data_IF_480468750642
#
_entry.id   IF_480468750642
#
_cell.length_a   1.000
_cell.length_b   1.000
_cell.length_c   1.000
_cell.angle_alpha   90.00
_cell.angle_beta   90.00
_cell.angle_gamma   90.00
#
_symmetry.space_group_name_H-M   'P 1'
#
loop_
_entity.id
_entity.type
_entity.pdbx_description
1 polymer ?
#
# COMPACT_ATOMS: atom_id res chain seq x y z
N UNK A 1 -44.61 -5.03 -8.85
CA UNK A 1 -44.32 -4.89 -7.13
C UNK A 1 -43.34 -6.41 -7.12
N UNK A 2 -43.51 -7.12 -8.09
CA UNK A 2 -42.42 -8.04 -7.45
C UNK A 2 -40.99 -7.82 -8.85
N UNK A 3 -40.70 -7.10 -9.77
CA UNK A 3 -39.53 -6.23 -10.42
C UNK A 3 -38.98 -6.02 -9.07
N UNK A 4 -39.39 -5.05 -8.83
CA UNK A 4 -38.73 -3.99 -7.26
C UNK A 4 -38.43 -5.12 -6.29
N UNK A 5 -39.43 -5.65 -5.65
CA UNK A 5 -39.14 -7.20 -5.06
C UNK A 5 -37.29 -7.81 -5.32
N UNK A 6 -37.44 -7.81 -6.20
CA UNK A 6 -36.50 -9.12 -7.43
C UNK A 6 -35.04 -8.03 -7.09
N UNK A 7 -34.82 -6.81 -7.61
CA UNK A 7 -33.96 -5.62 -7.69
C UNK A 7 -33.52 -5.96 -5.98
N UNK A 8 -34.40 -5.74 -5.26
CA UNK A 8 -33.83 -5.30 -4.02
C UNK A 8 -33.36 -6.84 -3.23
N UNK A 9 -34.06 -8.05 -3.48
CA UNK A 9 -33.31 -8.89 -3.16
C UNK A 9 -31.81 -9.16 -3.65
N UNK A 10 -31.80 -8.91 -5.01
CA UNK A 10 -30.55 -9.01 -5.69
C UNK A 10 -29.13 -8.27 -5.25
N UNK A 11 -29.76 -6.95 -4.88
CA UNK A 11 -29.42 -5.92 -4.05
C UNK A 11 -28.52 -6.40 -3.24
N UNK A 12 -29.78 -6.85 -2.08
CA UNK A 12 -29.21 -7.54 -0.96
C UNK A 12 -28.25 -8.88 -1.03
N UNK A 13 -28.18 -9.31 -1.75
CA UNK A 13 -27.44 -10.70 -1.95
C UNK A 13 -25.79 -9.82 -2.76
N UNK A 14 -25.80 -9.53 -3.67
CA UNK A 14 -25.18 -8.83 -3.85
C UNK A 14 -24.13 -8.29 -2.88
N UNK A 15 -24.83 -7.47 -1.62
CA UNK A 15 -24.05 -6.73 -0.64
C UNK A 15 -23.60 -7.73 0.04
N UNK A 16 -24.35 -8.72 0.70
CA UNK A 16 -23.89 -9.91 1.50
C UNK A 16 -22.46 -10.27 1.31
N UNK A 17 -22.41 -10.73 -0.29
CA UNK A 17 -21.63 -11.28 -0.73
C UNK A 17 -20.22 -10.38 -0.68
N UNK A 18 -20.66 -9.42 -1.07
CA UNK A 18 -19.16 -8.36 -1.18
C UNK A 18 -18.94 -8.10 0.23
N UNK A 19 -19.87 -8.01 1.09
CA UNK A 19 -19.39 -7.38 2.81
C UNK A 19 -18.50 -8.92 3.22
N UNK A 20 -18.80 -10.27 3.14
CA UNK A 20 -18.58 -11.65 3.06
C UNK A 20 -16.96 -11.45 2.18
N UNK A 21 -16.61 -11.36 1.27
CA UNK A 21 -15.41 -11.44 0.34
C UNK A 21 -14.24 -9.91 1.12
N UNK A 22 -14.91 -8.99 1.43
CA UNK A 22 -14.16 -8.32 2.32
C UNK A 22 -13.64 -8.23 3.63
N UNK A 23 -14.36 -9.12 3.90
CA UNK A 23 -13.71 -9.72 5.70
C UNK A 23 -13.00 -10.77 4.97
N UNK A 24 -13.55 -11.73 4.28
CA UNK A 24 -11.96 -12.51 3.86
C UNK A 24 -10.44 -11.73 3.94
N UNK A 25 -10.98 -10.75 2.57
CA UNK A 25 -9.61 -10.34 2.53
C UNK A 25 -9.11 -9.69 3.40
N UNK A 26 -9.97 -8.65 4.42
CA UNK A 26 -9.34 -8.15 5.83
C UNK A 26 -8.45 -8.85 6.57
N UNK A 27 -9.32 -10.27 6.88
CA UNK A 27 -8.88 -11.07 7.78
C UNK A 27 -7.22 -12.17 6.89
N UNK A 28 -7.17 -12.61 5.78
CA UNK A 28 -6.25 -12.42 5.03
C UNK A 28 -4.60 -11.66 4.97
N UNK A 29 -5.06 -10.28 4.90
CA UNK A 29 -3.82 -9.48 4.77
C UNK A 29 -3.32 -9.30 6.67
N UNK A 30 -4.34 -8.76 7.15
CA UNK A 30 -4.51 -8.67 8.74
C UNK A 30 -3.48 -9.66 9.56
N UNK A 31 -4.02 -10.75 8.99
CA UNK A 31 -3.15 -12.59 9.43
C UNK A 31 -1.93 -12.42 9.42
N UNK A 32 -1.21 -11.92 8.61
CA UNK A 32 -0.10 -11.60 8.28
C UNK A 32 0.87 -10.44 8.65
N UNK A 33 0.08 -9.06 8.77
CA UNK A 33 0.52 -7.99 8.99
C UNK A 33 0.52 -7.71 10.82
N UNK A 34 -0.41 -8.37 11.08
CA UNK A 34 -0.38 -8.64 12.74
C UNK A 34 1.24 -9.10 13.25
N UNK A 35 1.70 -9.59 12.32
CA UNK A 35 3.14 -10.20 13.20
C UNK A 35 4.38 -9.39 12.91
N UNK A 36 4.07 -8.12 12.62
CA UNK A 36 4.90 -7.17 12.08
C UNK A 36 4.58 -5.64 13.36
N UNK A 37 5.71 -4.72 12.81
CA UNK A 37 5.13 -3.59 13.41
C UNK A 37 5.21 -2.47 12.45
N UNK A 38 5.09 -2.58 11.15
CA UNK A 38 4.98 -2.13 9.89
C UNK A 38 4.14 -0.70 10.19
N UNK A 39 2.80 -0.76 10.61
CA UNK A 39 2.77 0.97 10.37
C UNK A 39 2.74 1.56 11.47
N UNK A 40 3.28 1.00 12.95
CA UNK A 40 3.62 1.53 13.84
C UNK A 40 4.94 2.73 13.53
N UNK A 41 5.85 1.73 12.48
CA UNK A 41 7.45 1.98 11.84
C UNK A 41 7.17 3.29 10.81
N UNK A 42 6.02 2.95 10.30
CA UNK A 42 5.68 4.12 8.80
C UNK A 42 5.09 5.57 9.97
N UNK A 43 4.58 5.40 10.62
CA UNK A 43 4.11 6.56 11.61
C UNK A 43 5.18 7.45 11.96
N UNK A 44 6.49 6.50 12.99
CA UNK A 44 7.53 7.19 13.50
C UNK A 44 8.32 7.89 12.51
N UNK A 45 8.40 7.01 11.43
CA UNK A 45 9.10 7.44 10.29
C UNK A 45 8.63 8.87 9.87
N UNK A 46 7.37 9.10 9.41
CA UNK A 46 6.59 10.00 8.72
C UNK A 46 6.61 11.41 9.99
N UNK A 47 6.18 10.79 11.12
CA UNK A 47 6.80 12.08 12.79
C UNK A 47 7.79 12.42 12.74
N UNK A 48 8.95 11.38 12.52
CA UNK A 48 10.10 12.00 12.23
C UNK A 48 10.61 12.42 11.33
N UNK A 49 10.76 12.26 10.09
CA UNK A 49 10.61 13.03 8.87
C UNK A 49 10.18 14.96 8.81
N UNK A 50 9.30 14.62 9.45
CA UNK A 50 8.53 16.34 9.49
C UNK A 50 9.19 17.03 10.61
N UNK A 51 9.56 16.03 11.88
CA UNK A 51 10.30 17.13 12.85
C UNK A 51 12.19 17.11 12.36
N UNK A 52 12.82 16.62 11.85
CA UNK A 52 14.09 16.76 10.93
C UNK A 52 13.62 17.37 9.49
N UNK A 53 12.81 17.67 9.36
CA UNK A 53 12.81 19.02 8.22
C UNK A 53 12.29 20.10 8.86
N UNK A 54 11.58 20.29 9.98
CA UNK A 54 11.44 21.55 10.92
C UNK A 54 11.96 22.01 12.16
N UNK A 55 13.29 21.31 12.19
CA UNK A 55 14.58 21.66 13.04
C UNK A 55 15.36 22.71 12.46
N UNK A 56 15.38 23.96 13.18
CA UNK A 56 16.34 24.74 12.44
C UNK A 56 18.14 24.52 13.34
N UNK A 57 17.93 24.02 14.27
CA UNK A 57 19.28 23.70 14.56
C UNK A 57 19.57 22.53 14.09
N UNK A 58 21.48 22.61 13.28
CA UNK A 58 21.83 21.29 12.70
C UNK A 58 22.10 19.86 13.70
N UNK A 59 22.59 20.32 15.07
CA UNK A 59 22.60 19.08 15.78
C UNK A 59 21.58 18.50 16.19
N UNK A 60 20.15 18.93 16.15
CA UNK A 60 19.61 17.93 16.67
C UNK A 60 18.82 17.33 15.41
N UNK A 61 18.83 18.39 14.26
CA UNK A 61 18.37 17.61 12.96
C UNK A 61 19.15 16.19 12.63
N UNK A 62 20.49 16.24 12.92
CA UNK A 62 21.31 14.96 12.47
C UNK A 62 20.76 14.16 13.57
N UNK A 63 20.85 14.25 14.67
CA UNK A 63 20.24 13.28 15.66
C UNK A 63 18.88 12.95 15.52
N UNK A 64 17.79 13.60 15.01
CA UNK A 64 16.33 12.96 14.35
C UNK A 64 16.70 12.39 13.25
N UNK A 65 17.84 12.52 12.19
CA UNK A 65 17.71 11.53 10.82
C UNK A 65 18.37 10.34 11.57
N UNK A 66 19.70 10.47 12.63
CA UNK A 66 20.24 9.07 12.90
C UNK A 66 19.16 8.03 13.64
N UNK A 67 18.16 8.96 14.40
CA UNK A 67 17.25 7.46 14.91
C UNK A 67 16.45 7.57 14.03
N UNK A 68 16.23 7.86 12.86
CA UNK A 68 14.97 7.62 11.96
C UNK A 68 15.95 6.04 10.64
N UNK A 69 17.25 6.39 10.62
CA UNK A 69 17.92 5.98 9.85
C UNK A 69 17.45 3.96 10.68
N UNK A 70 17.87 4.42 12.02
CA UNK A 70 17.38 2.73 12.11
C UNK A 70 16.21 2.11 12.03
N UNK A 71 15.16 3.09 12.30
CA UNK A 71 13.96 2.50 12.10
C UNK A 71 13.30 2.09 10.27
N UNK A 72 14.66 2.96 9.75
CA UNK A 72 14.61 2.78 8.20
C UNK A 72 14.38 1.00 7.92
N UNK A 73 16.07 0.75 8.40
CA UNK A 73 16.22 -0.20 8.71
C UNK A 73 15.45 -1.42 9.08
N UNK A 74 14.84 -1.30 10.32
CA UNK A 74 13.78 -2.27 11.02
C UNK A 74 12.42 -2.63 9.93
N UNK A 75 11.96 -1.43 9.21
CA UNK A 75 11.21 -1.57 8.21
C UNK A 75 11.26 -2.12 6.99
N UNK A 76 12.65 -1.57 6.60
CA UNK A 76 12.57 -2.40 5.69
C UNK A 76 12.87 -4.25 6.10
N UNK A 77 13.51 -4.62 6.64
CA UNK A 77 13.66 -5.96 7.57
C UNK A 77 12.31 -6.51 7.82
N UNK A 78 11.61 -6.50 7.93
CA UNK A 78 9.87 -6.48 8.35
C UNK A 78 9.28 -6.78 6.92
N UNK A 79 9.05 -5.24 6.09
CA UNK A 79 8.91 -5.60 5.52
C UNK A 79 8.80 -6.41 3.92
N UNK A 80 10.55 -6.81 4.05
CA UNK A 80 10.93 -7.99 3.37
C UNK A 80 10.59 -9.24 3.53
N UNK A 81 10.22 -9.03 5.08
CA UNK A 81 9.50 -11.08 5.55
C UNK A 81 8.78 -10.91 5.24
N UNK A 82 7.19 -9.80 5.49
CA UNK A 82 5.81 -9.47 5.05
C UNK A 82 5.42 -9.72 3.69
N UNK A 83 6.24 -9.37 2.88
CA UNK A 83 6.50 -9.30 1.31
C UNK A 83 6.84 -11.12 1.18
N UNK A 84 8.00 -11.96 1.39
CA UNK A 84 7.73 -12.65 1.46
C UNK A 84 7.08 -13.78 1.51
N UNK A 85 6.15 -13.81 3.16
CA UNK A 85 4.92 -14.08 3.34
C UNK A 85 3.86 -14.48 2.44
N UNK A 86 3.35 -13.33 1.87
CA UNK A 86 2.88 -12.63 0.87
C UNK A 86 2.56 -13.28 -0.16
N UNK A 87 4.31 -13.40 -0.79
CA UNK A 87 4.84 -14.10 -2.10
C UNK A 87 3.71 -15.79 -1.53
N UNK A 88 3.42 -16.43 -0.53
CA UNK A 88 3.17 -18.34 -0.61
C UNK A 88 1.94 -17.60 -0.03
N UNK A 89 1.35 -17.02 -0.66
CA UNK A 89 -0.43 -17.23 -0.28
C UNK A 89 -0.69 -17.83 -2.26
N UNK A 90 -1.87 -18.22 -1.80
CA UNK A 90 -2.47 -18.64 -2.64
C UNK A 90 -2.97 -17.74 -3.72
N UNK A 91 -2.58 -18.15 -5.10
CA UNK A 91 -2.17 -17.16 -6.29
C UNK A 91 -3.98 -16.54 -6.19
N UNK A 92 -5.37 -16.87 -6.32
CA UNK A 92 -6.46 -16.86 -6.08
C UNK A 92 -7.29 -15.60 -5.30
N UNK A 93 -6.33 -16.38 -4.21
CA UNK A 93 -6.95 -15.49 -2.98
C UNK A 93 -5.98 -14.19 -2.62
N UNK A 94 -5.01 -14.14 -3.52
CA UNK A 94 -4.42 -12.57 -3.58
C UNK A 94 -4.12 -11.85 -4.96
N UNK A 95 -5.58 -11.73 -5.34
CA UNK A 95 -6.11 -10.64 -6.44
C UNK A 95 -6.07 -9.39 -6.22
N UNK A 96 -5.96 -8.07 -6.85
CA UNK A 96 -6.43 -7.03 -6.29
C UNK A 96 -7.45 -6.58 -7.56
N UNK A 97 -8.94 -6.28 -7.07
CA UNK A 97 -9.54 -5.72 -8.35
C UNK A 97 -9.45 -4.94 -8.82
N UNK A 98 -9.38 -4.34 -10.15
CA UNK A 98 -8.93 -2.84 -10.47
C UNK A 98 -10.25 -2.38 -11.13
N UNK A 99 -11.68 -2.68 -10.87
CA UNK A 99 -12.84 -2.38 -11.01
C UNK A 99 -13.02 -0.81 -10.17
N UNK A 100 -13.77 0.18 -10.79
CA UNK A 100 -14.00 1.43 -9.89
C UNK A 100 -14.93 1.32 -8.86
N UNK A 101 -15.28 0.26 -8.89
CA UNK A 101 -16.75 -0.40 -7.84
C UNK A 101 -16.42 -1.59 -7.23
N UNK A 102 -16.89 -1.35 -6.26
CA UNK A 102 -16.52 -3.44 -5.65
C UNK A 102 -17.34 -4.39 -5.79
N UNK A 103 -17.25 -4.83 -6.74
CA UNK A 103 -18.01 -6.08 -7.30
C UNK A 103 -17.99 -7.18 -6.81
N UNK A 104 -18.36 -7.68 -5.94
CA UNK A 104 -18.20 -8.96 -5.34
C UNK A 104 -17.64 -10.17 -6.41
N UNK A 105 -16.32 -11.18 -5.93
CA UNK A 105 -16.16 -11.91 -6.53
C UNK A 105 -15.33 -11.20 -8.27
N UNK A 106 -14.99 -10.45 -8.23
CA UNK A 106 -14.83 -9.39 -9.65
C UNK A 106 -13.46 -10.06 -10.29
N UNK A 107 -12.46 -10.44 -9.32
CA UNK A 107 -11.14 -10.96 -9.30
C UNK A 107 -11.17 -12.25 -10.01
N UNK A 108 -12.14 -12.97 -9.48
CA UNK A 108 -12.62 -14.77 -10.00
C UNK A 108 -13.45 -14.46 -11.52
N UNK A 109 -14.41 -13.51 -11.58
CA UNK A 109 -15.28 -13.73 -12.80
C UNK A 109 -14.71 -12.82 -13.74
N UNK A 110 -13.49 -11.40 -13.40
CA UNK A 110 -12.33 -11.15 -14.56
C UNK A 110 -11.38 -10.98 -14.76
N UNK A 111 -10.77 -12.02 -14.64
CA UNK A 111 -9.30 -12.41 -13.84
C UNK A 111 -8.38 -11.15 -14.99
N UNK A 112 -8.93 -10.59 -16.39
CA UNK A 112 -7.93 -9.73 -16.38
C UNK A 112 -8.39 -7.99 -16.23
N UNK A 113 -9.58 -8.08 -14.95
CA UNK A 113 -9.39 -6.73 -14.27
C UNK A 113 -9.03 -6.97 -13.03
N UNK A 114 -8.08 -7.56 -12.97
CA UNK A 114 -7.38 -7.65 -11.35
C UNK A 114 -5.57 -7.75 -11.73
N UNK A 115 -4.99 -7.70 -11.05
CA UNK A 115 -3.54 -7.96 -10.56
C UNK A 115 -3.39 -8.55 -9.11
N UNK A 116 -2.29 -9.40 -9.40
CA UNK A 116 -1.63 -10.00 -8.29
C UNK A 116 -0.84 -9.47 -7.23
N UNK A 117 -1.37 -9.23 -6.09
CA UNK A 117 -0.80 -8.87 -4.93
C UNK A 117 0.08 -9.03 -4.43
N UNK A 118 0.48 -10.69 -4.89
CA UNK A 118 2.36 -10.59 -4.42
C UNK A 118 3.33 -10.51 -5.29
N UNK A 119 2.66 -9.92 -6.35
CA UNK A 119 4.13 -9.13 -7.30
C UNK A 119 3.90 -7.64 -6.49
N UNK A 120 2.67 -7.12 -5.96
CA UNK A 120 2.66 -5.74 -6.13
C UNK A 120 3.29 -5.55 -4.62
N UNK A 121 3.39 -6.53 -3.71
CA UNK A 121 4.46 -6.56 -2.45
C UNK A 121 5.82 -6.63 -2.83
N UNK A 122 5.91 -7.60 -3.61
CA UNK A 122 7.63 -7.53 -4.04
C UNK A 122 7.93 -6.32 -4.78
N UNK A 123 7.44 -5.32 -5.53
CA UNK A 123 7.39 -4.28 -6.10
C UNK A 123 7.99 -3.63 -4.96
N UNK A 124 6.58 -3.29 -3.40
CA UNK A 124 7.30 -2.55 -2.77
C UNK A 124 8.24 -2.67 -2.21
N UNK A 125 8.44 -3.79 -1.90
CA UNK A 125 9.67 -4.27 -0.80
C UNK A 125 11.06 -3.92 -1.58
N UNK A 126 11.26 -4.25 -2.92
CA UNK A 126 12.07 -3.46 -3.76
C UNK A 126 12.44 -2.13 -3.75
N UNK A 127 11.29 -1.45 -3.95
CA UNK A 127 11.39 0.04 -3.68
C UNK A 127 11.62 0.60 -2.20
N UNK A 128 11.15 0.00 -1.26
CA UNK A 128 11.93 0.72 -0.17
C UNK A 128 12.90 0.49 0.12
N UNK A 129 13.55 -1.13 -0.06
CA UNK A 129 14.77 -1.18 0.45
C UNK A 129 15.72 -0.34 -0.60
N UNK A 130 15.33 -0.10 -2.30
CA UNK A 130 16.25 1.02 -2.79
C UNK A 130 16.15 2.21 -1.93
N UNK A 131 15.24 2.78 -1.68
CA UNK A 131 15.25 3.75 -1.25
C UNK A 131 16.05 3.94 0.60
N UNK A 132 15.86 3.04 1.13
CA UNK A 132 16.57 3.00 2.48
C UNK A 132 17.97 3.25 1.92
N UNK A 133 18.53 2.19 0.95
CA UNK A 133 20.04 2.11 0.84
C UNK A 133 20.20 3.40 0.31
N UNK A 134 19.22 4.27 -0.04
CA UNK A 134 19.92 5.70 -1.04
C UNK A 134 20.15 5.19 -1.90
N UNK A 135 19.95 4.55 -3.04
CA UNK A 135 20.93 3.90 -4.60
C UNK A 135 21.20 4.72 -5.50
N UNK A 136 19.85 5.89 -5.55
CA UNK A 136 19.96 7.30 -6.20
C UNK A 136 20.73 7.99 -5.62
N UNK A 137 21.63 8.27 -4.37
CA UNK A 137 22.32 9.18 -4.04
C UNK A 137 21.78 10.45 -3.40
N UNK A 138 20.57 10.29 -2.96
CA UNK A 138 19.62 11.73 -3.06
C UNK A 138 20.21 12.01 -1.51
N UNK A 139 20.18 13.70 -1.33
CA UNK A 139 19.99 14.21 -0.13
C UNK A 139 19.01 13.61 0.69
N UNK A 140 19.25 13.78 2.26
CA UNK A 140 18.25 13.40 3.20
C UNK A 140 16.85 13.91 3.28
N UNK A 141 16.81 14.61 2.84
CA UNK A 141 15.33 15.40 2.35
C UNK A 141 14.33 14.74 1.63
N UNK A 142 15.32 14.57 0.26
CA UNK A 142 14.66 14.02 -0.47
C UNK A 142 14.48 12.11 -0.84
N UNK A 143 15.51 11.51 -0.26
CA UNK A 143 15.32 10.37 0.53
C UNK A 143 14.51 10.17 1.37
N UNK A 144 13.78 10.92 2.58
CA UNK A 144 12.91 11.28 3.08
C UNK A 144 11.51 11.05 2.52
N UNK A 145 11.59 12.06 1.41
CA UNK A 145 10.11 12.44 0.10
C UNK A 145 10.13 10.68 -0.07
N UNK A 146 10.97 10.60 -0.61
CA UNK A 146 10.88 8.99 -1.66
C UNK A 146 10.85 8.00 -1.04
N UNK A 147 11.04 7.72 -0.02
CA UNK A 147 10.70 6.77 1.25
C UNK A 147 8.95 6.68 1.62
N UNK A 148 8.84 8.44 1.84
CA UNK A 148 7.62 8.22 2.43
C UNK A 148 6.45 7.67 1.25
N UNK A 149 7.20 8.57 -0.29
CA UNK A 149 5.48 7.81 -0.74
C UNK A 149 5.67 6.05 -1.27
N UNK A 150 7.43 5.75 -1.47
CA UNK A 150 6.95 4.11 -1.21
C UNK A 150 6.13 3.67 0.17
N UNK A 151 6.19 4.15 0.90
CA UNK A 151 5.61 3.64 2.44
C UNK A 151 4.07 3.82 2.17
N UNK A 152 3.70 5.01 1.64
CA UNK A 152 2.22 5.10 1.07
C UNK A 152 1.83 4.52 -0.17
N UNK A 153 2.52 4.33 -1.15
CA UNK A 153 1.83 3.62 -2.21
C UNK A 153 1.81 2.36 -1.59
N UNK A 154 2.60 1.34 -1.15
CA UNK A 154 2.30 0.35 -0.10
C UNK A 154 0.99 0.26 0.50
N UNK A 155 0.63 1.35 1.30
CA UNK A 155 -0.36 1.66 2.10
C UNK A 155 -1.70 1.29 1.80
N UNK A 156 -1.85 2.28 0.50
CA UNK A 156 -2.65 2.50 -0.97
C UNK A 156 -2.81 0.85 -1.59
N UNK A 157 -2.06 0.39 -1.44
CA UNK A 157 -2.36 -1.17 -2.53
C UNK A 157 -2.96 -1.62 -1.01
N UNK A 158 -1.90 -2.23 -0.02
CA UNK A 158 -3.31 -2.69 0.99
C UNK A 158 -4.66 -2.63 1.14
N UNK A 159 -5.11 -1.21 1.08
CA UNK A 159 -6.34 -0.48 1.09
C UNK A 159 -6.85 -0.77 -0.19
N UNK A 160 -6.23 -0.87 -0.77
CA UNK A 160 -7.11 -1.33 -2.43
C UNK A 160 -7.40 -2.95 -2.37
N UNK A 161 -6.87 -3.61 -2.00
CA UNK A 161 -6.64 -4.73 -1.79
C UNK A 161 -7.99 -5.07 -0.89
N UNK A 162 -7.85 -4.58 0.51
CA UNK A 162 -9.11 -5.05 1.04
C UNK A 162 -10.51 -4.44 0.73
N UNK A 163 -10.38 -3.37 0.07
CA UNK A 163 -11.66 -2.49 -0.30
C UNK A 163 -11.59 -2.09 -1.79
N UNK A 164 -11.02 -1.56 -1.87
CA UNK A 164 -11.20 -0.53 -3.83
C UNK A 164 -10.37 0.48 -3.64
N UNK A 165 -10.03 1.05 -5.00
CA UNK A 165 -9.09 1.81 -5.62
C UNK A 165 -9.50 3.77 -4.78
N UNK A 166 -10.90 3.38 -4.97
CA UNK A 166 -11.55 4.58 -4.62
C UNK A 166 -11.52 4.85 -3.16
N UNK A 167 -11.59 3.75 -1.86
CA UNK A 167 -11.31 3.55 -0.90
C UNK A 167 -9.90 4.36 -0.62
N UNK A 168 -9.41 3.66 -1.20
CA UNK A 168 -7.58 3.01 -0.52
C UNK A 168 -7.16 4.95 -1.30
N UNK A 169 -7.52 5.34 -2.08
CA UNK A 169 -7.18 6.89 -3.05
C UNK A 169 -8.31 7.87 -1.61
N UNK A 170 -9.10 8.02 -1.15
CA UNK A 170 -9.96 8.60 -0.32
C UNK A 170 -9.17 8.75 1.03
N UNK A 171 -8.98 7.30 1.83
CA UNK A 171 -7.76 7.22 2.70
C UNK A 171 -6.45 8.25 2.94
N UNK A 172 -6.28 7.54 1.58
CA UNK A 172 -4.54 8.07 1.47
C UNK A 172 -4.73 9.64 1.63
N UNK A 173 -5.62 10.37 0.68
CA UNK A 173 -5.69 11.86 0.86
C UNK A 173 -6.13 12.69 2.28
N UNK A 174 -6.95 11.44 2.91
CA UNK A 174 -7.52 11.88 4.46
C UNK A 174 -6.75 12.12 5.25
N UNK A 175 -5.57 10.82 5.23
CA UNK A 175 -4.35 11.13 6.02
C UNK A 175 -3.22 11.93 5.73
N UNK A 176 -3.17 11.71 4.74
CA UNK A 176 -1.49 12.29 4.51
C UNK A 176 -1.45 13.45 3.96
N UNK A 177 -2.89 13.51 3.19
CA UNK A 177 -3.02 15.14 2.24
C UNK A 177 -2.19 14.99 1.21
N UNK A 178 -2.16 13.73 0.23
CA UNK A 178 -1.85 13.52 -0.76
C UNK A 178 -2.23 12.40 -1.78
N UNK A 179 -1.89 13.11 -3.17
CA UNK A 179 -2.84 11.67 -4.01
C UNK A 179 -2.45 10.47 -3.98
N UNK A 180 -3.15 9.80 -4.81
CA UNK A 180 -2.78 8.66 -5.60
C UNK A 180 -1.43 9.12 -6.99
N UNK A 181 -1.69 9.78 -7.24
CA UNK A 181 -0.74 9.83 -8.85
C UNK A 181 -0.19 10.61 -8.10
N UNK A 182 0.40 11.83 -6.94
CA UNK A 182 1.33 12.44 -6.35
C UNK A 182 2.47 11.50 -5.63
N UNK A 183 2.01 10.43 -4.88
CA UNK A 183 2.75 9.38 -4.49
C UNK A 183 3.20 8.42 -5.67
N UNK A 184 2.31 7.95 -6.43
CA UNK A 184 3.22 7.42 -7.88
C UNK A 184 4.13 8.45 -8.61
N UNK A 185 3.89 9.96 -8.51
CA UNK A 185 5.02 10.51 -9.01
C UNK A 185 6.12 11.13 -8.02
N UNK A 186 6.17 10.42 -6.72
CA UNK A 186 6.94 10.60 -5.99
C UNK A 186 7.85 9.43 -5.15
N UNK A 187 7.31 7.88 -5.62
CA UNK A 187 8.15 6.71 -5.94
C UNK A 187 9.32 6.74 -6.62
N UNK A 188 10.23 6.13 -6.51
CA UNK A 188 11.24 5.73 -7.16
C UNK A 188 11.47 5.41 -9.04
N UNK A 189 11.34 5.83 -10.05
CA UNK A 189 11.84 5.72 -11.39
C UNK A 189 11.19 3.85 -11.54
N UNK A 190 11.78 3.16 -10.56
CA UNK A 190 11.39 1.60 -11.30
C UNK A 190 10.42 1.35 -10.37
N UNK A 191 10.12 1.62 -9.02
CA UNK A 191 9.19 1.31 -8.53
C UNK A 191 8.43 1.43 -9.20
N UNK A 192 7.56 3.19 -9.99
CA UNK A 192 6.57 3.12 -10.57
C UNK A 192 6.20 2.63 -11.68
N UNK A 193 7.67 2.35 -12.51
CA UNK A 193 7.49 1.91 -14.12
C UNK A 193 6.73 0.11 -13.63
N UNK A 194 7.35 -0.93 -12.81
CA UNK A 194 7.16 -1.83 -12.36
C UNK A 194 5.73 -1.97 -11.59
N UNK A 195 5.23 -1.44 -11.34
CA UNK A 195 3.95 -0.57 -10.26
C UNK A 195 3.13 -0.86 -11.93
N UNK A 196 3.04 0.39 -12.51
CA UNK A 196 1.81 0.32 -13.61
C UNK A 196 1.85 -0.51 -14.85
N UNK A 197 3.11 -1.05 -14.85
CA UNK A 197 3.31 -2.16 -15.50
C UNK A 197 1.78 -3.30 -15.00
N UNK A 198 2.14 -3.50 -13.89
CA UNK A 198 1.31 -4.64 -12.74
C UNK A 198 0.40 -4.41 -13.22
N UNK A 199 -0.41 -2.67 -12.66
CA UNK A 199 -2.07 -2.88 -12.41
C UNK A 199 -2.35 -2.60 -14.37
N UNK A 200 -1.76 -2.65 -15.55
CA UNK A 200 -1.91 -2.41 -16.63
C UNK A 200 -2.32 -0.80 -17.22
N UNK A 201 -1.54 -0.30 -16.42
CA UNK A 201 -1.05 1.49 -16.64
C UNK A 201 0.06 1.79 -17.66
N UNK A 202 1.23 0.61 -18.58
CA UNK A 202 1.88 1.09 -19.06
C UNK A 202 1.68 1.78 -20.32
#
# INVERSE_FOLDING_TARGET
MDTYLLLIVIALGAFALKTQDQRRRIALLGSHLQNYQIEHLMESLSDGYLRALDADDPVRREQVWGLMAAKEVDLNAQFQRLAADIGRVEPAAARVSTFPLAIPFADRLFPAASFPLREAFAIHARGIDRAIQNADGLDPKAKAFRLSAEMFLMQHTCHWFCRSKAVASARLLARHKTTYEQVLAAVSPDTRRAYLALIGKA
#
